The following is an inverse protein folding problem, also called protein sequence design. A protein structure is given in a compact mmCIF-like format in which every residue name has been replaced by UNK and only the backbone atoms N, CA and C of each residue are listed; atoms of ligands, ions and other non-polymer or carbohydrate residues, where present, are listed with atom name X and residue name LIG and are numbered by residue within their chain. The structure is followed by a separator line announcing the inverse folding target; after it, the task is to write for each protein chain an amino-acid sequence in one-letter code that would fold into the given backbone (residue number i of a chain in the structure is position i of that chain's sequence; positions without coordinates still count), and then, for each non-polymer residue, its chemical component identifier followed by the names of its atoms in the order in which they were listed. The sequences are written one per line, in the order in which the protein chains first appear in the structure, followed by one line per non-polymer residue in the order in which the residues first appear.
data_IF_310636089179
#
_entry.id   IF_310636089179
#
_cell.length_a   1.000
_cell.length_b   1.000
_cell.length_c   1.000
_cell.angle_alpha   90.00
_cell.angle_beta   90.00
_cell.angle_gamma   90.00
#
_symmetry.space_group_name_H-M   'P 1'
#
loop_
_entity.id
_entity.type
_entity.pdbx_description
1 polymer ?
#
# COMPACT_ATOMS: atom_id res chain seq x y z
N UNK A 1 18.37 22.63 -11.87
CA UNK A 1 17.15 22.94 -11.22
C UNK A 1 16.61 21.63 -11.65
N UNK A 2 16.64 20.82 -10.18
CA UNK A 2 15.71 19.97 -9.42
C UNK A 2 14.27 20.41 -9.40
N UNK A 3 13.29 20.57 -9.91
CA UNK A 3 12.06 20.83 -8.91
C UNK A 3 11.35 20.10 -8.01
N UNK A 4 11.90 21.01 -7.00
CA UNK A 4 11.14 20.53 -5.36
C UNK A 4 9.54 20.65 -5.43
N UNK A 5 9.59 19.27 -5.71
CA UNK A 5 8.13 18.64 -5.79
C UNK A 5 8.47 18.06 -4.79
N UNK A 6 7.08 17.65 -3.40
CA UNK A 6 7.04 17.22 -2.24
C UNK A 6 6.83 15.60 -2.32
N UNK A 7 7.97 15.13 -2.37
CA UNK A 7 8.52 13.26 -2.30
C UNK A 7 8.28 12.86 -1.35
N UNK A 8 7.01 13.45 -0.66
CA UNK A 8 6.23 12.61 0.64
C UNK A 8 5.21 13.41 0.80
N UNK A 9 4.15 12.42 0.55
CA UNK A 9 2.64 12.81 1.10
C UNK A 9 2.03 11.95 2.20
N UNK A 10 1.62 12.87 2.85
CA UNK A 10 0.93 12.37 4.66
C UNK A 10 -0.17 12.11 4.06
N UNK A 11 -1.40 11.13 5.08
CA UNK A 11 -2.58 10.95 5.11
C UNK A 11 -3.01 11.91 6.04
N UNK A 12 -4.21 12.40 5.15
CA UNK A 12 -5.29 13.39 6.38
C UNK A 12 -5.51 12.46 7.39
N UNK A 13 -5.72 12.97 8.49
CA UNK A 13 -6.27 12.38 9.49
C UNK A 13 -7.79 11.54 9.62
N UNK A 14 -8.39 12.56 9.04
CA UNK A 14 -10.09 11.95 8.49
C UNK A 14 -10.06 11.34 7.60
N UNK A 15 -8.77 10.79 6.41
CA UNK A 15 -9.12 9.78 6.08
C UNK A 15 -8.54 8.29 6.71
N UNK A 16 -7.38 8.44 7.46
CA UNK A 16 -7.16 7.67 8.31
C UNK A 16 -8.41 7.15 8.94
N UNK A 17 -8.84 8.09 9.93
CA UNK A 17 -10.19 7.88 10.89
C UNK A 17 -11.46 7.23 10.20
N UNK A 18 -11.33 7.91 8.36
CA UNK A 18 -12.77 7.18 7.86
C UNK A 18 -12.49 5.73 7.45
N UNK A 19 -11.03 5.40 7.04
CA UNK A 19 -10.62 4.11 6.96
C UNK A 19 -10.55 3.29 7.56
N UNK A 20 -10.24 3.54 8.98
CA UNK A 20 -10.22 2.44 10.24
C UNK A 20 -11.66 2.38 10.65
N UNK A 21 -12.25 3.37 10.77
CA UNK A 21 -13.95 3.34 10.82
C UNK A 21 -14.89 2.14 10.34
N UNK A 22 -14.80 2.48 8.90
CA UNK A 22 -15.93 1.96 7.94
C UNK A 22 -15.14 0.70 7.12
N UNK A 23 -13.74 0.67 6.66
CA UNK A 23 -13.58 -0.86 6.48
C UNK A 23 -12.14 -1.41 7.42
N UNK A 24 -12.24 -0.83 8.81
CA UNK A 24 -11.91 -1.37 9.31
C UNK A 24 -10.22 -2.08 9.15
N UNK A 25 -9.65 -1.26 8.38
CA UNK A 25 -8.49 -0.86 7.72
C UNK A 25 -7.65 0.08 8.46
N UNK A 26 -6.31 -0.16 7.69
CA UNK A 26 -4.90 0.50 8.87
C UNK A 26 -4.32 1.16 6.98
N UNK A 27 -3.85 2.08 7.68
CA UNK A 27 -2.47 3.45 6.47
C UNK A 27 -1.31 3.10 6.51
N UNK A 28 -0.96 2.81 6.02
CA UNK A 28 0.98 2.68 5.91
C UNK A 28 1.45 3.82 4.91
N UNK A 29 2.47 4.62 5.97
CA UNK A 29 3.39 5.47 4.25
C UNK A 29 4.32 4.37 4.04
N UNK A 30 5.17 3.87 2.88
CA UNK A 30 6.26 4.11 2.56
C UNK A 30 6.72 4.00 1.17
N UNK A 31 7.72 4.15 1.39
CA UNK A 31 8.75 4.76 0.17
C UNK A 31 9.33 3.69 -1.12
N UNK A 32 7.70 4.21 -2.08
CA UNK A 32 8.03 3.82 -2.76
C UNK A 32 8.88 4.41 -4.21
N UNK A 33 9.23 5.31 -3.82
CA UNK A 33 10.59 6.11 -4.95
C UNK A 33 12.05 5.65 -4.59
N UNK A 34 12.46 5.04 -3.26
CA UNK A 34 13.77 4.71 -3.27
C UNK A 34 13.62 3.17 -2.75
N UNK A 35 12.41 2.93 -2.46
CA UNK A 35 12.39 1.44 -1.69
C UNK A 35 11.50 0.38 -2.79
N UNK A 36 11.34 0.83 -4.24
CA UNK A 36 9.84 0.41 -4.59
C UNK A 36 10.10 -1.00 -4.56
N UNK A 37 10.90 -2.22 -5.32
CA UNK A 37 11.17 -3.46 -4.45
C UNK A 37 11.08 -4.04 -3.77
N UNK A 38 11.20 -3.47 -2.25
CA UNK A 38 11.10 -3.60 -1.35
C UNK A 38 9.72 -3.30 -0.87
N UNK A 39 9.15 -2.25 -0.90
CA UNK A 39 7.54 -2.60 -0.59
C UNK A 39 6.96 -2.92 -0.98
N UNK A 40 7.55 -3.63 -2.50
CA UNK A 40 6.51 -4.97 -3.51
C UNK A 40 6.63 -6.14 -2.41
N UNK A 41 7.30 -6.43 -2.10
CA UNK A 41 8.13 -7.87 -1.50
C UNK A 41 7.34 -7.62 0.11
N UNK A 42 6.81 -6.68 0.47
CA UNK A 42 6.60 -6.25 1.57
C UNK A 42 4.81 -6.44 1.64
N UNK A 43 4.48 -5.88 0.82
CA UNK A 43 2.95 -5.73 -0.02
C UNK A 43 2.41 -7.50 -0.10
N UNK A 44 3.78 -8.13 -0.78
CA UNK A 44 3.14 -9.34 -1.20
C UNK A 44 3.34 -10.14 -0.22
N UNK A 45 4.05 -10.15 0.93
CA UNK A 45 4.16 -11.32 1.96
C UNK A 45 2.86 -10.81 3.04
N UNK A 46 2.60 -9.74 2.79
CA UNK A 46 1.67 -9.51 3.81
C UNK A 46 -0.04 -9.97 3.36
N UNK A 47 0.12 -9.79 1.93
CA UNK A 47 -1.36 -10.39 1.03
C UNK A 47 -1.59 -12.16 0.87
N UNK A 48 0.14 -12.63 0.70
CA UNK A 48 -0.10 -13.96 1.23
C UNK A 48 -0.32 -14.26 2.45
N UNK A 49 -0.05 -13.53 3.62
CA UNK A 49 -0.62 -14.31 5.07
C UNK A 49 -2.01 -13.58 4.89
N UNK A 50 -2.45 -12.43 4.51
CA UNK A 50 -4.21 -12.43 4.97
C UNK A 50 -4.80 -13.12 4.18
N UNK A 51 -4.69 -13.51 3.05
CA UNK A 51 -5.43 -14.69 2.47
C UNK A 51 -5.00 -16.01 2.76
N UNK A 52 -4.15 -16.36 3.65
CA UNK A 52 -3.49 -17.97 4.16
C UNK A 52 -3.03 -18.56 2.80
N UNK A 53 -2.05 -17.86 1.89
CA UNK A 53 -1.20 -18.36 1.21
C UNK A 53 -1.85 -18.33 -0.48
N UNK A 54 -2.95 -17.80 -0.62
CA UNK A 54 -3.70 -18.21 -1.53
C UNK A 54 -3.61 -17.09 -2.57
N UNK A 55 -3.13 -16.11 -2.53
CA UNK A 55 -2.34 -14.67 -3.07
C UNK A 55 -1.03 -14.68 -2.97
N UNK A 56 -0.04 -15.33 -3.35
CA UNK A 56 1.46 -14.88 -3.36
C UNK A 56 1.85 -13.83 -3.64
N UNK A 57 1.31 -13.57 -4.94
CA UNK A 57 2.31 -12.41 -5.69
C UNK A 57 0.89 -11.26 -6.26
N UNK A 58 0.58 -10.27 -5.53
CA UNK A 58 0.03 -8.84 -6.19
C UNK A 58 0.25 -8.04 -6.87
N UNK A 59 1.72 -8.29 -6.41
CA UNK A 59 2.30 -6.88 -7.05
C UNK A 59 3.47 -7.00 -8.04
N UNK A 60 3.23 -7.12 -9.11
CA UNK A 60 4.26 -7.93 -10.25
C UNK A 60 5.03 -6.73 -11.17
N UNK A 61 6.54 -7.01 -11.02
CA UNK A 61 7.37 -6.02 -11.33
C UNK A 61 7.22 -5.43 -13.04
N UNK A 62 7.95 -4.40 -12.78
CA UNK A 62 8.01 -3.61 -12.88
C UNK A 62 6.53 -2.60 -12.02
N UNK A 63 7.26 -2.06 -10.98
CA UNK A 63 6.22 -0.86 -10.37
C UNK A 63 6.20 0.19 -10.77
N UNK A 64 4.80 0.89 -11.50
CA UNK A 64 4.83 2.11 -12.50
C UNK A 64 5.67 2.83 -11.13
N UNK A 65 6.88 4.18 -11.63
CA UNK A 65 7.26 5.14 -11.02
C UNK A 65 6.63 6.01 -10.25
N UNK A 66 5.38 6.05 -10.15
CA UNK A 66 4.68 7.36 -9.97
C UNK A 66 2.71 6.66 -9.58
N UNK A 67 2.74 5.89 -9.19
CA UNK A 67 1.29 5.29 -8.53
C UNK A 67 1.12 5.48 -7.20
N UNK A 68 0.69 5.92 -6.26
CA UNK A 68 -0.32 5.91 -5.60
C UNK A 68 -1.07 4.72 -5.83
N UNK A 69 -1.50 3.68 -4.99
CA UNK A 69 -1.96 2.10 -5.75
C UNK A 69 -2.89 1.96 -4.38
N UNK A 70 -3.84 2.19 -3.72
CA UNK A 70 -5.01 2.17 -2.80
C UNK A 70 -5.74 0.92 -2.97
N UNK A 71 -5.18 -0.37 -2.47
CA UNK A 71 -5.67 -1.58 -2.67
C UNK A 71 -6.40 -1.91 -1.39
N UNK A 72 -7.66 -2.00 -1.56
CA UNK A 72 -8.58 -2.00 -0.36
C UNK A 72 -8.95 -3.79 -0.85
N UNK A 73 -8.20 -4.34 0.07
CA UNK A 73 -8.64 -5.95 0.29
C UNK A 73 -9.69 -6.08 1.20
N UNK A 74 -11.23 -6.18 1.21
CA UNK A 74 -12.29 -6.55 2.16
C UNK A 74 -11.99 -8.25 2.08
N UNK A 75 -11.06 -8.68 3.24
CA UNK A 75 -11.40 -10.16 3.77
C UNK A 75 -12.60 -10.52 4.08
N UNK A 76 -13.69 -10.87 3.26
CA UNK A 76 -14.87 -11.42 4.42
C UNK A 76 -14.66 -12.70 5.03
N UNK A 77 -14.05 -12.49 6.09
CA UNK A 77 -14.14 -14.10 7.25
C UNK A 77 -15.32 -14.19 7.29
N UNK A 78 -15.56 -15.47 6.56
CA UNK A 78 -16.95 -16.33 7.14
C UNK A 78 -16.18 -16.98 8.19
#
# INVERSE_FOLDING_TARGET
MEFGYPTTCDFKDSYQQHINNIYKAQTESVDFLNQADKVREDINAWVCNATKGLMKEMLKPPLPRKTIQLYFLQMLST
#
